data_IF_803918944763
#
_entry.id   IF_803918944763
#
_cell.length_a   1.000
_cell.length_b   1.000
_cell.length_c   1.000
_cell.angle_alpha   90.00
_cell.angle_beta   90.00
_cell.angle_gamma   90.00
#
_symmetry.space_group_name_H-M   'P 1'
#
loop_
_entity.id
_entity.type
_entity.pdbx_description
1 polymer ?
#
# COMPACT_ATOMS: atom_id res chain seq x y z
N UNK A 1 2.86 -21.31 3.29
CA UNK A 1 3.68 -21.65 2.76
C UNK A 1 5.41 -21.39 2.97
N UNK A 2 6.06 -21.71 3.01
CA UNK A 2 7.96 -20.96 3.12
C UNK A 2 8.71 -21.77 2.46
N UNK A 3 9.69 -21.33 1.84
CA UNK A 3 11.16 -22.06 1.41
C UNK A 3 12.13 -22.47 2.89
N UNK A 4 11.72 -21.92 4.38
CA UNK A 4 12.18 -22.32 4.97
C UNK A 4 11.70 -23.05 6.29
N UNK A 5 12.86 -24.81 5.99
CA UNK A 5 11.28 -26.23 6.77
C UNK A 5 11.76 -25.75 8.04
N UNK A 6 12.52 -25.21 8.80
CA UNK A 6 12.40 -25.10 10.38
C UNK A 6 11.54 -23.98 10.69
N UNK A 7 11.04 -23.01 10.05
CA UNK A 7 9.73 -21.85 9.69
C UNK A 7 8.61 -22.53 9.40
N UNK A 8 8.65 -23.58 8.62
CA UNK A 8 7.44 -24.05 8.57
C UNK A 8 7.21 -25.82 9.64
N UNK A 9 7.92 -26.16 10.32
CA UNK A 9 8.17 -27.23 11.12
C UNK A 9 7.44 -26.61 12.54
N UNK A 10 8.10 -25.15 12.82
CA UNK A 10 7.78 -24.13 13.99
C UNK A 10 6.53 -23.97 13.67
N UNK A 11 5.70 -23.41 12.64
CA UNK A 11 4.41 -22.87 12.80
C UNK A 11 3.63 -24.29 12.50
N UNK A 12 3.79 -25.07 11.93
CA UNK A 12 2.92 -26.27 11.70
C UNK A 12 2.71 -26.84 13.30
N UNK A 13 3.72 -26.69 14.74
CA UNK A 13 3.55 -26.75 15.85
C UNK A 13 2.91 -25.94 16.52
N UNK A 14 3.08 -24.52 16.24
CA UNK A 14 2.31 -23.44 17.20
C UNK A 14 1.35 -23.51 16.74
N UNK A 15 0.78 -23.68 15.37
CA UNK A 15 -0.71 -23.36 14.54
C UNK A 15 -1.58 -25.05 14.39
N UNK A 16 -1.04 -26.10 15.21
CA UNK A 16 -1.41 -27.31 14.59
C UNK A 16 -1.83 -27.49 13.24
N UNK A 17 -1.12 -27.25 12.38
CA UNK A 17 -1.12 -27.50 10.53
C UNK A 17 -1.07 -28.57 10.54
N UNK A 18 -1.91 -29.52 9.38
CA UNK A 18 -1.72 -30.57 9.45
C UNK A 18 -0.54 -30.84 8.32
N UNK A 19 -0.28 -31.88 7.93
CA UNK A 19 1.19 -32.10 7.20
C UNK A 19 0.64 -31.59 5.74
N UNK A 20 -0.58 -31.88 5.21
CA UNK A 20 -1.23 -31.70 3.87
C UNK A 20 -1.37 -30.41 3.72
N UNK A 21 -1.41 -29.25 4.21
CA UNK A 21 -1.26 -28.15 4.42
C UNK A 21 0.14 -27.41 4.16
N UNK A 22 0.75 -28.09 4.24
CA UNK A 22 2.10 -27.40 4.20
C UNK A 22 2.86 -28.05 2.63
N UNK A 23 2.53 -26.41 2.38
CA UNK A 23 3.00 -26.09 1.15
C UNK A 23 4.61 -25.62 0.95
N UNK A 24 5.81 -26.02 -0.10
CA UNK A 24 6.71 -25.20 -0.11
C UNK A 24 6.28 -24.54 -1.93
N UNK A 25 7.51 -23.95 -2.22
CA UNK A 25 7.13 -22.97 -3.83
C UNK A 25 7.17 -23.80 -4.69
N UNK A 26 7.49 -25.22 -4.74
CA UNK A 26 7.58 -26.38 -5.55
C UNK A 26 6.29 -27.22 -5.62
N UNK A 27 5.74 -27.06 -4.74
CA UNK A 27 4.19 -27.86 -4.61
C UNK A 27 2.88 -26.94 -4.20
N UNK A 28 3.28 -25.58 -4.33
CA UNK A 28 1.92 -24.31 -4.97
C UNK A 28 1.11 -24.69 -5.03
N UNK A 29 1.29 -25.04 -6.35
CA UNK A 29 -0.05 -25.32 -7.35
C UNK A 29 -0.87 -26.84 -6.98
N UNK A 30 -0.19 -27.29 -6.16
CA UNK A 30 -1.17 -28.61 -5.18
C UNK A 30 -2.37 -27.98 -4.66
N UNK A 31 -2.35 -26.53 -4.31
CA UNK A 31 -3.58 -25.44 -3.60
C UNK A 31 -4.88 -26.20 -4.66
N UNK A 32 -4.62 -25.80 -5.60
CA UNK A 32 -5.87 -26.71 -6.57
C UNK A 32 -7.13 -27.73 -5.77
N UNK A 33 -6.11 -28.65 -5.51
CA UNK A 33 -6.37 -29.84 -5.06
C UNK A 33 -6.82 -30.22 -3.43
N UNK A 34 -7.06 -28.62 -2.77
CA UNK A 34 -7.03 -28.54 -1.47
C UNK A 34 -8.74 -27.49 -1.39
N UNK A 35 -9.67 -28.10 -1.38
CA UNK A 35 -10.97 -27.24 -1.06
C UNK A 35 -11.11 -26.82 0.37
N UNK A 36 -10.18 -26.89 1.67
CA UNK A 36 -10.18 -26.35 2.25
C UNK A 36 -9.41 -25.17 2.25
N UNK A 37 -8.91 -24.29 1.51
CA UNK A 37 -8.45 -23.08 1.08
C UNK A 37 -8.89 -22.12 0.36
N UNK A 38 -9.84 -21.43 0.86
CA UNK A 38 -10.67 -20.24 -0.04
C UNK A 38 -9.36 -19.57 -0.30
N UNK A 39 -8.95 -18.37 0.08
CA UNK A 39 -7.76 -17.15 0.31
C UNK A 39 -6.65 -17.55 0.16
N UNK A 40 -5.83 -17.12 -0.25
CA UNK A 40 -4.02 -16.81 -0.33
C UNK A 40 -3.60 -15.24 -0.13
N UNK A 41 -3.05 -15.27 0.59
CA UNK A 41 -2.30 -14.04 1.14
C UNK A 41 -0.36 -14.45 0.63
N UNK A 42 -0.56 -13.80 -0.01
CA UNK A 42 1.16 -13.51 -0.70
C UNK A 42 1.82 -12.43 0.05
N UNK A 43 2.67 -12.82 1.16
CA UNK A 43 4.03 -12.74 1.38
C UNK A 43 5.27 -12.67 1.20
N UNK A 44 5.49 -12.16 0.53
CA UNK A 44 7.07 -12.31 -0.27
C UNK A 44 7.71 -10.77 -0.80
N UNK A 45 9.00 -10.45 -1.37
CA UNK A 45 10.11 -10.02 -1.78
C UNK A 45 8.93 -9.22 -2.87
N UNK A 46 8.39 -7.76 -3.80
CA UNK A 46 7.65 -7.14 -4.23
C UNK A 46 7.90 -8.46 -6.09
N UNK A 47 9.00 -8.64 -6.25
CA UNK A 47 9.23 -9.19 -7.55
C UNK A 47 8.30 -10.71 -7.17
N UNK A 48 8.15 -11.31 -6.75
CA UNK A 48 7.87 -12.90 -6.29
C UNK A 48 6.20 -12.31 -6.57
N UNK A 49 5.39 -11.28 -6.18
CA UNK A 49 4.22 -11.26 -5.96
C UNK A 49 3.47 -11.60 -7.15
N UNK A 50 4.03 -10.81 -8.20
CA UNK A 50 3.13 -11.27 -9.58
C UNK A 50 2.96 -12.78 -10.27
N UNK A 51 3.73 -13.19 -9.86
CA UNK A 51 4.15 -14.97 -10.05
C UNK A 51 3.23 -15.85 -9.18
N UNK A 52 3.07 -15.75 -7.92
CA UNK A 52 2.23 -16.72 -7.05
C UNK A 52 0.57 -16.06 -6.90
N UNK A 53 0.68 -14.83 -7.10
CA UNK A 53 -0.63 -14.40 -7.16
C UNK A 53 -1.34 -14.90 -8.06
N UNK A 54 -1.05 -14.82 -9.71
CA UNK A 54 -1.00 -15.45 -10.51
C UNK A 54 -1.49 -16.71 -10.37
N UNK A 55 -0.88 -17.53 -9.83
CA UNK A 55 -0.86 -19.21 -9.84
C UNK A 55 -2.07 -19.51 -8.62
N UNK A 56 -1.85 -18.64 -7.45
CA UNK A 56 -2.91 -18.85 -6.93
C UNK A 56 -4.29 -18.57 -7.56
N UNK A 57 -4.52 -17.63 -8.39
CA UNK A 57 -5.63 -17.00 -9.13
C UNK A 57 -6.27 -18.60 -10.00
N UNK A 58 -5.33 -18.83 -10.38
CA UNK A 58 -5.27 -20.35 -11.31
C UNK A 58 -5.71 -21.33 -11.00
N UNK A 59 -5.12 -21.42 -9.07
CA UNK A 59 -5.83 -23.05 -8.63
C UNK A 59 -7.02 -22.15 -7.82
N UNK A 60 -7.48 -21.39 -8.47
CA UNK A 60 -9.00 -20.93 -8.10
C UNK A 60 -9.11 -20.28 -6.80
N UNK A 61 -7.94 -19.94 -6.30
CA UNK A 61 -8.56 -19.30 -5.10
C UNK A 61 -8.53 -18.00 -4.62
N UNK A 62 -9.18 -16.75 -4.17
CA UNK A 62 -9.02 -15.62 -3.69
C UNK A 62 -7.62 -14.94 -3.20
N UNK A 63 -7.43 -14.04 -3.53
CA UNK A 63 -5.77 -13.48 -3.00
C UNK A 63 -6.04 -12.16 -2.47
N UNK A 64 -5.51 -12.17 -1.12
CA UNK A 64 -4.69 -10.78 -0.77
C UNK A 64 -3.11 -10.45 -0.87
N UNK A 65 -2.83 -9.78 -1.72
CA UNK A 65 -1.54 -9.48 -2.04
C UNK A 65 -0.70 -8.44 -1.36
N UNK A 66 0.58 -8.04 -0.51
CA UNK A 66 1.04 -7.14 0.01
C UNK A 66 1.53 -6.27 -0.88
N UNK A 67 1.65 -5.06 -0.61
CA UNK A 67 2.11 -3.76 -0.91
C UNK A 67 3.73 -3.91 -1.00
N UNK A 68 4.25 -2.96 -2.12
CA UNK A 68 3.23 -2.89 -3.41
C UNK A 68 2.65 -3.46 -4.56
N UNK A 69 1.92 -3.63 -5.04
CA UNK A 69 1.44 -4.71 -5.51
C UNK A 69 2.30 -5.37 -6.39
N UNK A 70 2.94 -4.63 -6.94
CA UNK A 70 4.29 -5.59 -8.13
C UNK A 70 5.38 -4.57 -7.57
N UNK A 71 6.37 -5.26 -9.09
CA UNK A 71 7.71 -4.02 -9.16
C UNK A 71 7.16 -3.39 -10.72
N UNK A 72 6.38 -3.85 -11.27
CA UNK A 72 5.72 -2.78 -12.64
C UNK A 72 4.32 -3.03 -12.75
N UNK A 73 4.05 -1.66 -13.25
CA UNK A 73 2.88 -1.64 -13.84
C UNK A 73 2.01 -2.78 -14.51
N UNK A 74 3.51 -3.37 -15.46
CA UNK A 74 3.13 -4.46 -16.67
C UNK A 74 2.73 -6.11 -15.63
N UNK A 75 3.05 -6.00 -14.70
CA UNK A 75 3.20 -7.17 -13.54
C UNK A 75 1.58 -7.04 -12.85
N UNK A 76 1.36 -5.98 -12.38
CA UNK A 76 0.04 -5.14 -11.58
C UNK A 76 -1.12 -5.49 -12.85
N UNK A 77 -0.89 -5.21 -13.64
CA UNK A 77 -2.09 -5.79 -14.98
C UNK A 77 -2.17 -7.04 -15.24
N UNK A 78 -0.44 -7.81 -15.12
CA UNK A 78 -0.61 -9.09 -15.47
C UNK A 78 -2.25 -10.14 -14.15
N UNK A 79 -1.63 -9.44 -13.17
CA UNK A 79 -2.11 -9.97 -11.32
C UNK A 79 -3.72 -10.08 -11.49
N UNK A 80 -4.20 -8.74 -11.71
CA UNK A 80 -5.53 -7.86 -12.09
C UNK A 80 -6.24 -8.68 -13.00
N UNK A 81 -5.56 -9.14 -14.19
CA UNK A 81 -6.51 -9.32 -15.02
C UNK A 81 -6.79 -11.47 -14.85
N UNK A 82 -5.31 -11.83 -14.86
CA UNK A 82 -5.23 -13.06 -13.91
C UNK A 82 -6.64 -13.50 -12.78
N UNK A 83 -6.78 -12.90 -11.84
CA UNK A 83 -7.90 -12.87 -11.06
C UNK A 83 -9.52 -12.34 -11.33
N UNK A 84 -8.96 -11.64 -12.52
CA UNK A 84 -10.77 -11.38 -13.20
C UNK A 84 -10.90 -12.64 -14.02
N UNK A 85 -10.29 -13.18 -14.57
CA UNK A 85 -10.22 -14.24 -15.57
C UNK A 85 -10.89 -15.40 -14.97
N UNK A 86 -10.20 -16.12 -13.71
CA UNK A 86 -10.38 -17.05 -12.83
C UNK A 86 -11.49 -16.46 -11.82
N UNK A 87 -12.05 -15.33 -12.17
CA UNK A 87 -13.43 -14.88 -11.37
C UNK A 87 -13.50 -14.87 -9.75
N UNK A 88 -12.04 -14.54 -9.50
CA UNK A 88 -11.63 -14.19 -7.89
C UNK A 88 -11.47 -13.01 -7.37
N UNK A 89 -11.64 -13.07 -6.38
CA UNK A 89 -11.61 -11.24 -5.76
C UNK A 89 -10.06 -11.09 -5.12
N UNK A 90 -9.73 -10.24 -5.63
CA UNK A 90 -8.48 -9.74 -5.73
C UNK A 90 -8.11 -8.48 -4.66
N UNK A 91 -7.53 -8.72 -3.58
CA UNK A 91 -7.16 -7.38 -2.79
C UNK A 91 -6.25 -7.26 -2.03
N UNK A 92 -5.47 -5.69 -2.14
CA UNK A 92 -4.21 -5.54 -1.73
C UNK A 92 -3.83 -4.99 -0.16
N UNK A 93 -3.01 -5.74 0.23
CA UNK A 93 -2.16 -5.48 1.41
C UNK A 93 -2.58 -3.83 2.03
N UNK A 94 -3.46 -3.14 1.62
CA UNK A 94 -3.71 -1.61 2.29
C UNK A 94 -3.91 -1.53 3.69
N UNK A 95 -3.40 -2.57 4.63
CA UNK A 95 -4.04 -2.20 6.17
C UNK A 95 -4.51 -0.75 6.36
N UNK A 96 -4.40 0.34 6.49
CA UNK A 96 -4.42 1.55 6.71
C UNK A 96 -6.15 1.70 6.65
N UNK A 97 -6.55 1.19 5.17
CA UNK A 97 -8.01 1.16 5.08
C UNK A 97 -8.85 0.54 5.82
N UNK A 98 -8.22 0.17 6.57
CA UNK A 98 -9.14 -0.75 8.08
C UNK A 98 -8.82 0.13 9.51
N UNK A 99 -7.81 0.74 9.30
CA UNK A 99 -7.50 1.23 10.63
C UNK A 99 -8.59 2.82 11.10
N UNK A 100 -8.73 3.09 12.54
CA UNK A 100 -9.79 3.79 12.31
C UNK A 100 -9.04 5.56 12.05
N UNK A 101 -8.11 5.84 12.26
CA UNK A 101 -7.69 7.07 12.61
C UNK A 101 -7.11 7.55 11.05
N UNK A 102 -6.61 6.22 10.10
CA UNK A 102 -6.98 6.46 8.99
C UNK A 102 -8.28 7.08 8.18
N UNK A 103 -9.11 5.97 8.38
CA UNK A 103 -10.39 6.06 8.20
C UNK A 103 -11.23 7.12 8.51
N UNK A 104 -11.27 7.87 9.60
CA UNK A 104 -11.49 9.23 10.24
C UNK A 104 -10.42 10.17 9.28
N UNK A 105 -9.39 10.12 9.08
CA UNK A 105 -8.55 11.24 8.20
C UNK A 105 -9.19 11.54 6.92
N UNK A 106 -9.24 9.93 6.03
CA UNK A 106 -10.64 9.79 4.95
C UNK A 106 -11.73 10.22 4.94
N UNK A 107 -12.75 10.53 6.47
CA UNK A 107 -13.55 10.93 6.28
C UNK A 107 -13.40 12.38 6.51
N UNK A 108 -12.88 13.15 7.33
CA UNK A 108 -12.45 14.28 7.29
C UNK A 108 -12.07 15.23 6.10
N UNK A 109 -11.18 14.52 5.47
CA UNK A 109 -10.67 15.08 3.94
C UNK A 109 -12.13 15.02 2.64
N UNK A 110 -12.92 14.19 2.54
CA UNK A 110 -13.79 13.91 1.65
C UNK A 110 -14.94 14.58 2.23
N UNK A 111 -15.34 14.79 3.29
CA UNK A 111 -16.33 15.53 3.66
C UNK A 111 -15.91 16.93 3.56
N UNK A 112 -15.02 17.26 4.06
CA UNK A 112 -14.76 18.56 3.63
C UNK A 112 -14.76 19.54 4.98
N UNK A 113 -14.51 18.39 6.17
CA UNK A 113 -14.54 19.00 7.78
C UNK A 113 -13.88 20.35 7.52
N UNK A 114 -12.63 20.61 6.98
CA UNK A 114 -11.85 22.00 7.15
C UNK A 114 -11.98 22.66 5.80
N UNK A 115 -13.40 22.37 5.35
CA UNK A 115 -13.37 22.78 3.90
C UNK A 115 -12.44 22.08 2.83
N UNK A 116 -12.61 22.86 1.65
CA UNK A 116 -11.66 21.81 0.31
C UNK A 116 -10.54 21.70 0.61
N UNK A 117 -9.71 20.19 0.63
CA UNK A 117 -8.62 19.99 0.66
C UNK A 117 -7.52 21.01 -0.31
N UNK A 118 -6.69 21.48 0.35
CA UNK A 118 -5.71 22.27 -0.62
C UNK A 118 -4.46 22.14 -0.76
N UNK A 119 -4.31 21.66 0.60
CA UNK A 119 -2.93 21.19 0.67
C UNK A 119 -3.03 19.98 1.73
N UNK A 120 -2.22 19.05 1.60
CA UNK A 120 -1.64 17.67 2.23
C UNK A 120 -0.05 17.76 1.95
N UNK A 121 0.43 16.94 3.04
CA UNK A 121 1.80 17.05 3.06
C UNK A 121 2.19 15.29 3.86
N UNK A 122 2.53 14.12 2.99
CA UNK A 122 2.66 13.20 4.18
C UNK A 122 4.45 13.00 3.95
N UNK A 123 5.28 11.96 4.72
CA UNK A 123 6.50 11.62 5.12
C UNK A 123 6.44 10.27 5.82
N UNK A 124 7.07 9.26 5.12
CA UNK A 124 7.24 8.23 6.39
C UNK A 124 9.01 7.30 5.70
N UNK A 125 9.52 7.02 6.57
CA UNK A 125 10.79 6.18 5.95
C UNK A 125 11.46 5.65 7.40
N UNK A 126 12.51 4.91 7.63
CA UNK A 126 13.20 4.48 8.41
C UNK A 126 14.66 4.49 7.88
N UNK A 127 15.62 4.36 8.84
CA UNK A 127 17.21 4.46 8.47
C UNK A 127 17.05 2.69 8.10
N UNK A 128 17.57 2.10 7.41
CA UNK A 128 17.86 0.81 7.15
C UNK A 128 19.99 1.13 6.84
N UNK A 129 20.26 -0.14 7.64
CA UNK A 129 21.91 0.21 7.64
C UNK A 129 22.19 -0.81 7.46
N UNK A 130 21.31 -1.79 7.04
CA UNK A 130 22.49 -3.30 6.45
C UNK A 130 21.78 -3.42 4.78
N UNK A 131 22.21 -4.56 4.36
CA UNK A 131 21.90 -5.08 3.19
C UNK A 131 20.61 -5.65 3.38
N UNK A 132 19.38 -5.60 2.72
CA UNK A 132 18.68 -6.88 2.43
C UNK A 132 18.23 -6.49 1.07
N UNK A 133 16.99 -7.71 0.66
CA UNK A 133 16.02 -7.67 -0.28
C UNK A 133 15.27 -5.84 -0.59
N UNK A 134 15.32 -5.07 0.51
CA UNK A 134 14.87 -4.04 -0.09
C UNK A 134 16.39 -2.62 -0.83
N UNK A 135 17.01 -3.41 -0.48
CA UNK A 135 17.79 -2.37 -1.69
C UNK A 135 18.39 -3.16 -2.42
N UNK A 136 17.87 -4.39 -3.18
CA UNK A 136 18.11 -5.09 -4.37
C UNK A 136 17.02 -4.73 -5.39
N UNK A 137 16.82 -3.93 -6.39
CA UNK A 137 16.15 -3.27 -7.40
C UNK A 137 15.47 -4.36 -7.84
N UNK A 138 16.33 -5.75 -7.98
CA UNK A 138 15.54 -6.77 -8.96
C UNK A 138 14.78 -7.83 -7.88
N UNK A 139 14.89 -7.51 -6.42
CA UNK A 139 13.73 -8.02 -5.69
C UNK A 139 12.49 -6.90 -5.20
N UNK A 140 12.90 -6.00 -4.82
CA UNK A 140 12.28 -4.63 -4.37
C UNK A 140 11.54 -3.86 -5.18
N UNK A 141 11.99 -3.88 -6.80
CA UNK A 141 11.39 -3.18 -8.06
C UNK A 141 12.03 -1.38 -7.76
N UNK A 142 12.60 -1.27 -6.05
CA UNK A 142 12.90 0.76 -6.12
C UNK A 142 13.23 0.30 -4.65
N UNK A 143 13.67 2.23 -4.22
CA UNK A 143 14.27 2.02 -2.84
C UNK A 143 12.84 2.27 -1.79
N UNK A 144 12.48 3.27 -0.98
CA UNK A 144 11.38 3.65 -0.08
C UNK A 144 10.75 4.12 -0.75
N UNK A 145 10.37 4.76 -1.95
CA UNK A 145 9.30 4.81 -2.64
C UNK A 145 8.54 3.75 -2.60
N UNK A 146 8.94 2.95 -3.23
CA UNK A 146 8.17 1.14 -2.93
C UNK A 146 7.68 0.89 -1.67
N UNK A 147 8.44 0.92 -1.18
CA UNK A 147 8.38 0.28 0.03
C UNK A 147 7.32 0.91 1.33
N UNK A 148 8.13 2.29 1.74
CA UNK A 148 7.00 3.70 2.34
C UNK A 148 6.49 4.51 2.10
N UNK A 149 6.92 5.39 1.08
CA UNK A 149 6.40 6.08 -0.09
C UNK A 149 4.79 5.74 -0.34
N UNK A 150 4.76 4.71 -0.73
CA UNK A 150 3.82 3.99 -1.40
C UNK A 150 2.39 4.41 -0.23
N UNK A 151 2.36 4.28 1.19
CA UNK A 151 1.81 5.01 2.51
C UNK A 151 1.34 6.22 2.43
N UNK A 152 2.70 7.64 1.87
CA UNK A 152 2.25 8.69 1.55
C UNK A 152 1.18 8.99 0.51
N UNK A 153 1.35 7.99 -0.59
CA UNK A 153 0.95 7.91 -1.53
C UNK A 153 -0.75 7.54 -1.35
N UNK A 154 -0.99 6.82 -0.77
CA UNK A 154 -2.35 5.95 -0.48
C UNK A 154 -2.63 7.38 0.48
N UNK A 155 -2.39 7.71 1.08
CA UNK A 155 -2.87 8.66 2.51
C UNK A 155 -3.21 10.04 1.77
N UNK A 156 -2.14 10.61 1.09
CA UNK A 156 -2.83 11.80 0.24
C UNK A 156 -4.18 11.17 -0.57
N UNK A 157 -4.35 10.15 -1.17
CA UNK A 157 -5.10 10.11 -2.29
C UNK A 157 -6.04 9.74 -1.38
N UNK A 158 -6.32 8.70 -0.49
CA UNK A 158 -7.59 8.51 -0.04
C UNK A 158 -8.03 10.12 0.84
N UNK A 159 -7.44 10.50 1.43
CA UNK A 159 -7.70 12.00 2.26
C UNK A 159 -8.10 12.89 1.33
N UNK A 160 -7.52 13.07 -0.29
CA UNK A 160 -8.22 14.31 -0.97
C UNK A 160 -8.95 13.50 -1.59
N UNK A 161 -9.88 11.99 -1.82
CA UNK A 161 -10.78 11.55 -2.46
C UNK A 161 -10.93 12.03 -4.05
N UNK A 162 -9.42 12.11 -4.52
CA UNK A 162 -8.84 12.57 -6.02
C UNK A 162 -7.93 11.70 -6.58
N UNK A 163 -7.32 11.14 -7.81
CA UNK A 163 -6.09 11.25 -8.64
C UNK A 163 -5.33 12.45 -8.75
N UNK A 164 -4.19 12.10 -8.62
CA UNK A 164 -3.80 13.72 -9.04
C UNK A 164 -3.07 13.78 -10.09
N UNK A 165 -3.63 14.33 -11.22
CA UNK A 165 -3.43 15.35 -12.70
C UNK A 165 -2.06 14.86 -13.54
N UNK A 166 -1.16 15.40 -12.29
CA UNK A 166 0.70 15.76 -12.71
C UNK A 166 1.52 14.96 -11.39
N UNK A 167 2.78 15.29 -11.62
CA UNK A 167 3.81 14.62 -10.13
C UNK A 167 5.06 15.48 -10.58
N UNK A 168 5.90 16.20 -9.88
CA UNK A 168 7.52 16.90 -9.92
C UNK A 168 8.04 15.56 -8.98
N UNK A 169 9.25 15.89 -9.05
CA UNK A 169 10.00 14.31 -8.12
C UNK A 169 11.44 14.82 -8.25
N UNK A 170 12.24 14.53 -7.38
CA UNK A 170 13.55 14.82 -7.14
C UNK A 170 14.20 13.19 -6.18
N UNK A 171 14.90 12.86 -6.53
CA UNK A 171 16.32 12.29 -5.63
C UNK A 171 16.57 13.20 -4.87
N UNK A 172 17.01 11.94 -3.60
CA UNK A 172 18.23 13.07 -2.48
C UNK A 172 19.35 12.73 -2.97
N UNK A 173 20.05 13.21 -2.68
CA UNK A 173 21.91 12.58 -3.01
C UNK A 173 21.97 11.22 -1.87
N UNK A 174 22.73 10.40 -3.13
CA UNK A 174 22.73 9.23 -1.99
C UNK A 174 24.00 9.48 -1.27
N UNK A 175 23.48 9.09 -0.05
CA UNK A 175 24.88 9.12 0.84
C UNK A 175 25.33 8.07 1.15
N UNK A 176 25.47 6.54 0.90
CA UNK A 176 25.63 5.51 1.19
C UNK A 176 25.68 4.49 -0.71
N UNK A 177 26.66 5.21 -1.25
CA UNK A 177 26.42 4.50 -2.78
C UNK A 177 26.81 3.00 -2.56
N UNK A 178 27.39 2.28 -1.30
CA UNK A 178 27.31 0.99 -1.37
C UNK A 178 26.31 0.49 -0.82
N UNK A 179 25.63 0.84 0.08
CA UNK A 179 24.29 0.32 0.53
C UNK A 179 23.52 0.55 -0.64
N UNK A 180 22.81 1.48 -0.83
CA UNK A 180 21.84 2.04 -2.24
C UNK A 180 22.54 2.10 -3.43
N UNK A 181 23.30 1.20 -3.40
CA UNK A 181 23.88 0.70 -5.24
C UNK A 181 22.39 0.84 -6.23
N UNK A 182 21.75 0.24 -5.87
CA UNK A 182 20.62 -0.27 -7.57
C UNK A 182 18.97 0.39 -6.75
N UNK A 183 18.82 1.20 -5.88
CA UNK A 183 18.18 2.11 -5.40
C UNK A 183 18.21 3.09 -5.11
N UNK A 184 17.24 4.37 -5.03
CA UNK A 184 17.11 5.77 -4.02
C UNK A 184 17.85 5.43 -2.58
N UNK A 185 18.10 6.25 -2.51
CA UNK A 185 17.90 6.70 -0.92
C UNK A 185 16.87 7.33 -0.35
N UNK A 186 16.81 7.65 -0.86
CA UNK A 186 14.99 8.78 -0.72
C UNK A 186 14.70 9.57 -2.08
N UNK A 187 13.65 10.03 -1.67
CA UNK A 187 12.64 10.63 -3.10
C UNK A 187 12.21 12.03 -2.41
N UNK A 188 11.69 12.94 -2.70
CA UNK A 188 10.60 14.01 -2.57
C UNK A 188 10.12 14.14 -3.62
N UNK A 189 8.21 14.26 -3.52
CA UNK A 189 7.34 14.43 -4.74
C UNK A 189 6.17 15.44 -4.22
N UNK A 190 5.90 15.82 -5.12
CA UNK A 190 4.95 16.82 -5.58
C UNK A 190 3.05 16.51 -6.04
N UNK A 191 2.31 15.87 -5.92
CA UNK A 191 1.24 16.08 -6.56
C UNK A 191 0.55 17.00 -7.08
N UNK A 192 -0.33 17.13 -7.79
CA UNK A 192 -0.73 18.40 -8.46
C UNK A 192 -2.07 17.67 -8.40
N UNK A 193 -3.35 18.06 -7.96
CA UNK A 193 -4.53 17.37 -8.23
C UNK A 193 -5.24 19.09 -9.00
N UNK A 194 -6.64 18.10 -9.61
CA UNK A 194 -7.74 19.34 -11.15
C UNK A 194 -8.48 20.49 -10.46
N UNK A 195 -8.44 20.63 -9.09
CA UNK A 195 -8.80 21.90 -8.19
C UNK A 195 -8.04 22.72 -7.67
N UNK A 196 -6.56 22.42 -8.12
CA UNK A 196 -5.12 23.36 -7.85
C UNK A 196 -4.64 22.65 -6.70
N UNK A 197 -5.30 21.91 -5.83
CA UNK A 197 -4.63 21.10 -4.33
C UNK A 197 -3.82 20.53 -4.84
N UNK A 198 -1.97 20.76 -3.66
CA UNK A 198 -1.31 19.97 -3.73
C UNK A 198 -0.88 19.11 -2.37
N UNK A 199 -0.27 18.64 -2.99
CA UNK A 199 0.56 16.95 -1.70
C UNK A 199 1.86 16.98 -1.55
N UNK A 200 2.57 17.29 -0.88
CA UNK A 200 3.75 17.22 -0.36
C UNK A 200 4.33 16.33 -0.01
N UNK A 201 5.27 15.29 -0.37
CA UNK A 201 5.24 13.90 0.04
C UNK A 201 7.07 13.54 0.39
N UNK A 202 6.93 12.92 0.60
CA UNK A 202 8.61 12.41 0.99
C UNK A 202 9.13 11.01 1.59
N UNK A 203 9.88 10.52 1.18
CA UNK A 203 10.26 8.90 1.45
C UNK A 203 11.55 8.78 1.88
N UNK A 204 12.74 8.16 3.00
CA UNK A 204 13.80 8.45 2.81
C UNK A 204 14.19 6.31 3.78
N UNK A 205 15.46 5.93 3.38
CA UNK A 205 15.82 5.12 3.78
C UNK A 205 17.14 5.65 4.67
N UNK A 206 17.67 6.86 4.90
CA UNK A 206 18.81 7.82 5.83
C UNK A 206 18.07 7.72 7.12
N UNK A 207 17.07 8.01 7.45
CA UNK A 207 16.53 8.43 8.45
C UNK A 207 14.79 7.98 9.29
N UNK A 208 15.06 7.92 10.43
CA UNK A 208 13.82 7.57 11.38
C UNK A 208 12.93 8.20 11.06
N UNK A 209 11.85 8.58 10.42
CA UNK A 209 10.79 9.21 9.96
C UNK A 209 9.49 8.71 10.65
N UNK A 210 8.42 9.80 12.07
CA UNK A 210 7.73 9.14 12.48
C UNK A 210 6.35 8.91 11.42
N UNK A 211 6.44 9.51 10.34
CA UNK A 211 5.71 9.20 9.69
C UNK A 211 4.38 9.78 10.05
N UNK A 212 3.70 10.98 9.16
CA UNK A 212 3.21 11.99 9.32
C UNK A 212 2.12 12.24 8.04
N UNK A 213 1.16 12.57 7.90
CA UNK A 213 -0.67 12.60 7.13
C UNK A 213 -0.94 13.68 7.73
N UNK A 214 -0.46 14.83 7.30
CA UNK A 214 -1.62 16.21 7.23
C UNK A 214 -2.61 16.66 5.86
N UNK A 215 -3.47 17.07 6.02
CA UNK A 215 -4.74 17.83 5.43
C UNK A 215 -5.15 19.31 5.53
N UNK A 216 -5.24 20.29 4.82
CA UNK A 216 -5.33 21.51 5.30
C UNK A 216 -6.26 22.31 3.98
N UNK A 217 -7.52 22.91 4.85
CA UNK A 217 -8.38 23.68 3.77
C UNK A 217 -8.59 24.74 4.53
N UNK A 218 -9.34 26.08 3.81
CA UNK A 218 -9.57 27.27 4.52
C UNK A 218 -9.74 27.33 6.15
N UNK A 219 -10.74 26.30 5.96
CA UNK A 219 -11.43 26.43 7.45
C UNK A 219 -10.38 25.75 8.66
N UNK A 220 -9.57 25.37 8.33
CA UNK A 220 -8.52 24.62 9.30
C UNK A 220 -7.66 23.48 8.70
N UNK A 221 -7.55 22.34 9.66
CA UNK A 221 -6.90 21.42 9.13
C UNK A 221 -7.07 19.83 10.29
N UNK A 222 -6.44 18.64 9.43
CA UNK A 222 -5.93 17.77 10.55
C UNK A 222 -5.14 16.96 9.80
N UNK A 223 -4.46 16.16 11.07
CA UNK A 223 -3.20 15.76 11.02
C UNK A 223 -2.74 14.52 11.74
N UNK A 224 -2.64 13.11 10.96
CA UNK A 224 -2.39 12.26 12.10
C UNK A 224 -0.43 12.01 12.44
N UNK A 225 0.05 11.85 13.55
CA UNK A 225 1.66 11.36 13.64
C UNK A 225 1.68 10.66 14.70
N UNK A 226 1.76 9.01 14.73
CA UNK A 226 2.62 8.76 13.77
C UNK A 226 1.15 8.44 13.03
N UNK A 227 1.18 8.60 11.69
CA UNK A 227 0.53 8.01 10.76
C UNK A 227 -0.18 6.71 9.85
N UNK A 228 1.15 6.00 9.92
CA UNK A 228 1.51 4.80 9.57
C UNK A 228 2.06 3.39 10.21
N UNK A 229 2.11 3.49 11.43
CA UNK A 229 2.77 2.26 12.20
C UNK A 229 1.60 1.22 12.04
N UNK A 230 2.28 0.55 13.01
CA UNK A 230 1.07 -0.66 13.08
C UNK A 230 0.56 -0.76 14.46
N UNK A 231 0.49 0.32 15.05
CA UNK A 231 -0.42 0.91 16.26
C UNK A 231 0.57 1.74 17.13
N UNK A 232 -0.01 2.36 18.15
CA UNK A 232 -0.24 3.64 18.79
C UNK A 232 -0.11 5.09 17.29
N UNK A 233 -1.25 4.84 16.59
CA UNK A 233 -1.38 6.28 15.62
C UNK A 233 -2.07 6.83 16.53
N UNK A 234 -1.82 8.28 16.17
CA UNK A 234 -2.48 9.53 16.91
C UNK A 234 -2.75 10.82 15.72
N UNK A 235 -3.77 11.25 16.41
CA UNK A 235 -4.31 12.55 15.42
C UNK A 235 -4.89 13.82 16.14
N UNK A 236 -4.97 14.62 15.65
CA UNK A 236 -5.35 16.14 15.93
C UNK A 236 -5.84 16.91 15.32
N UNK A 237 -7.02 17.58 15.11
CA UNK A 237 -7.27 19.18 14.31
C UNK A 237 -7.58 20.62 14.94
N UNK A 238 -7.25 21.10 14.11
CA UNK A 238 -7.30 22.37 14.37
C UNK A 238 -8.61 23.20 15.15
N UNK A 239 -9.83 22.43 14.96
CA UNK A 239 -10.80 22.82 15.20
C UNK A 239 -11.03 22.71 17.14
N UNK A 240 -10.84 21.49 17.43
CA UNK A 240 -11.00 21.33 18.78
C UNK A 240 -9.83 21.41 20.23
N UNK A 241 -8.82 21.28 19.44
CA UNK A 241 -7.07 20.87 20.03
C UNK A 241 -7.53 19.42 20.56
N UNK A 242 -8.82 18.64 20.16
CA UNK A 242 -9.31 17.45 20.61
C UNK A 242 -8.40 16.44 19.81
N UNK A 243 -7.49 15.55 20.52
CA UNK A 243 -6.43 14.19 20.13
C UNK A 243 -8.10 13.98 19.61
N UNK A 244 -7.32 13.07 18.11
CA UNK A 244 -8.45 12.05 17.77
C UNK A 244 -7.73 10.37 18.53
N UNK A 245 -9.00 10.13 19.51
CA UNK A 245 -8.53 9.38 20.71
C UNK A 245 -9.76 7.79 19.86
N UNK A 246 -8.78 7.14 19.04
CA UNK A 246 -9.49 6.05 18.26
C UNK A 246 -9.04 5.14 18.51
N UNK A 247 -9.96 3.96 18.58
CA UNK A 247 -8.79 2.92 19.17
C UNK A 247 -7.91 2.17 18.31
N UNK A 248 -6.75 1.38 18.82
CA UNK A 248 -5.95 0.53 18.64
C UNK A 248 -6.68 -0.26 17.81
N UNK A 249 -6.12 -1.10 17.27
CA UNK A 249 -6.80 -2.59 16.81
C UNK A 249 -5.31 -3.32 15.79
N UNK A 250 -6.25 -4.68 15.60
CA UNK A 250 -5.29 -5.15 14.93
C UNK A 250 -5.46 -5.06 13.29
N UNK A 251 -4.54 -4.09 12.16
CA UNK A 251 -4.97 -3.66 11.30
C UNK A 251 -4.82 -5.09 10.32
N UNK A 252 -4.42 -5.66 10.25
CA UNK A 252 -4.18 -7.12 9.40
C UNK A 252 -5.77 -8.01 9.85
N UNK A 253 -5.93 -8.18 11.25
CA UNK A 253 -7.04 -9.16 11.17
C UNK A 253 -7.80 -8.57 10.79
N UNK A 254 -8.02 -7.21 10.55
CA UNK A 254 -9.54 -6.55 10.29
C UNK A 254 -9.56 -6.51 8.60
N UNK A 255 -8.13 -6.38 8.03
CA UNK A 255 -8.23 -6.42 6.78
C UNK A 255 -8.89 -7.83 6.06
N UNK A 256 -8.07 -9.05 6.84
CA UNK A 256 -8.05 -10.40 6.55
C UNK A 256 -9.89 -10.57 6.74
N UNK A 257 -10.45 -10.23 7.82
CA UNK A 257 -11.44 -10.18 8.36
C UNK A 257 -12.73 -9.99 7.27
N UNK A 258 -12.30 -8.43 6.75
CA UNK A 258 -13.04 -7.69 5.69
C UNK A 258 -13.04 -8.74 4.09
N UNK A 259 -12.36 -9.42 4.07
CA UNK A 259 -11.91 -9.93 2.81
C UNK A 259 -12.76 -11.13 2.92
N UNK A 260 -12.39 -11.83 3.81
CA UNK A 260 -13.14 -13.14 4.13
C UNK A 260 -15.07 -12.39 3.80
N UNK A 261 -15.54 -12.01 4.85
CA UNK A 261 -16.55 -11.66 4.52
C UNK A 261 -17.15 -11.32 3.11
N UNK A 262 -16.42 -10.20 2.37
CA UNK A 262 -16.21 -10.10 0.76
C UNK A 262 -16.75 -11.04 0.40
N UNK A 263 -16.40 -12.22 0.41
CA UNK A 263 -16.47 -13.55 0.12
C UNK A 263 -17.20 -14.07 0.00
N UNK A 264 -17.47 -14.31 1.65
CA UNK A 264 -18.76 -15.39 2.08
C UNK A 264 -20.31 -14.33 1.37
N UNK A 265 -20.42 -12.86 1.29
CA UNK A 265 -21.35 -12.15 1.16
C UNK A 265 -21.80 -11.53 -0.46
N UNK A 266 -20.75 -12.12 -1.47
CA UNK A 266 -20.58 -11.77 -2.74
C UNK A 266 -20.44 -10.10 -2.72
N UNK A 267 -19.79 -9.33 -1.57
CA UNK A 267 -19.32 -8.17 -2.27
C UNK A 267 -18.25 -7.61 -2.59
N UNK A 268 -17.87 -6.63 -3.28
CA UNK A 268 -16.62 -6.26 -3.59
C UNK A 268 -15.61 -5.90 -2.22
N UNK A 269 -14.12 -6.31 -2.42
CA UNK A 269 -13.15 -5.33 -1.55
C UNK A 269 -13.18 -4.15 -1.28
N UNK A 270 -12.72 -3.63 -0.39
CA UNK A 270 -12.21 -2.26 -0.33
C UNK A 270 -11.51 -1.68 -1.01
N UNK A 271 -10.09 -2.73 -0.77
CA UNK A 271 -8.83 -2.55 -1.78
C UNK A 271 -9.14 -3.28 -2.60
N UNK A 272 -9.62 -3.30 -3.81
CA UNK A 272 -9.12 -4.78 -5.19
C UNK A 272 -7.97 -3.79 -5.42
N UNK A 273 -7.64 -5.22 -6.35
CA UNK A 273 -6.49 -4.91 -7.16
C UNK A 273 -6.25 -4.18 -8.17
N UNK A 274 -7.30 -3.24 -8.64
CA UNK A 274 -7.00 -2.22 -9.33
C UNK A 274 -6.91 -1.24 -8.44
N UNK A 275 -6.91 -0.96 -7.62
CA UNK A 275 -6.36 0.50 -6.58
C UNK A 275 -4.71 -0.02 -6.25
N UNK A 276 -4.21 -1.37 -6.20
CA UNK A 276 -2.58 -0.95 -6.03
C UNK A 276 -2.41 -1.22 -7.88
N UNK A 277 -2.94 -1.50 -8.86
CA UNK A 277 -2.28 -0.98 -10.13
C UNK A 277 -2.36 0.48 -10.20
N UNK A 278 -3.33 1.23 -9.97
CA UNK A 278 -3.55 2.90 -9.77
C UNK A 278 -1.86 2.96 -9.13
N UNK A 279 -1.58 2.52 -8.03
CA UNK A 279 -0.63 3.15 -7.24
C UNK A 279 0.68 2.94 -7.91
N UNK A 280 0.74 1.40 -8.67
CA UNK A 280 1.94 1.20 -9.58
C UNK A 280 2.39 2.38 -10.54
N UNK A 281 1.11 2.96 -11.36
CA UNK A 281 1.46 3.68 -12.37
C UNK A 281 1.83 4.80 -11.69
N UNK A 282 0.86 5.25 -10.59
CA UNK A 282 1.63 6.29 -9.91
C UNK A 282 3.10 6.26 -9.50
N UNK A 283 3.98 5.17 -8.70
CA UNK A 283 5.27 5.36 -8.54
C UNK A 283 5.67 5.65 -9.77
N UNK A 284 5.69 4.96 -10.90
CA UNK A 284 5.90 4.60 -12.08
C UNK A 284 6.50 6.32 -12.53
N UNK A 285 5.07 6.92 -12.42
CA UNK A 285 4.87 8.35 -12.75
C UNK A 285 6.16 9.25 -11.80
N UNK A 286 6.14 9.16 -10.37
CA UNK A 286 7.16 9.64 -9.20
C UNK A 286 8.39 9.53 -9.80
N UNK A 287 8.90 8.04 -10.11
CA UNK A 287 10.29 7.53 -10.88
C UNK A 287 10.56 8.59 -12.05
N UNK A 288 10.05 8.42 -12.91
CA UNK A 288 9.98 8.82 -14.38
C UNK A 288 10.03 10.69 -14.17
N UNK A 289 9.62 11.09 -13.00
CA UNK A 289 9.49 12.76 -13.33
C UNK A 289 11.18 13.30 -12.11
N UNK A 290 11.32 12.15 -11.40
CA UNK A 290 12.91 12.40 -10.83
C UNK A 290 14.04 12.22 -11.77
N UNK A 291 13.83 10.87 -12.66
CA UNK A 291 14.62 10.39 -13.69
C UNK A 291 14.80 11.60 -15.09
N UNK A 292 13.71 12.33 -15.09
CA UNK A 292 13.94 13.27 -16.18
C UNK A 292 13.65 14.81 -15.88
N UNK A 293 13.92 15.21 -14.38
CA UNK A 293 13.73 16.39 -14.27
C UNK A 293 12.23 17.06 -14.54
N UNK A 294 11.37 16.14 -14.79
CA UNK A 294 10.18 16.98 -15.90
C UNK A 294 9.13 16.80 -14.96
N UNK A 295 8.14 17.64 -15.02
CA UNK A 295 6.45 17.47 -14.27
C UNK A 295 5.91 16.46 -15.57
N UNK A 296 5.51 15.06 -14.99
CA UNK A 296 4.81 14.09 -15.62
C UNK A 296 3.12 14.00 -15.32
N UNK A 297 2.51 13.49 -16.48
CA UNK A 297 0.97 13.76 -16.27
C UNK A 297 0.48 12.51 -15.84
N UNK A 298 -0.40 12.48 -14.57
CA UNK A 298 -1.10 11.30 -14.31
C UNK A 298 -2.59 10.83 -14.94
N UNK A 299 -3.27 11.90 -15.70
CA UNK A 299 -4.43 11.88 -16.26
C UNK A 299 -4.60 10.67 -16.62
N UNK A 300 -3.69 9.89 -17.45
CA UNK A 300 -4.12 8.44 -17.73
C UNK A 300 -4.14 7.52 -16.77
N UNK A 301 -3.84 7.87 -15.60
CA UNK A 301 -4.07 7.09 -14.24
C UNK A 301 -5.11 6.23 -14.06
N UNK A 302 -5.24 5.35 -13.81
CA UNK A 302 -6.68 4.77 -13.23
C UNK A 302 -7.62 5.82 -12.46
N UNK A 303 -8.71 5.60 -12.13
CA UNK A 303 -9.59 6.83 -11.60
C UNK A 303 -10.17 5.92 -10.41
N UNK A 304 -9.82 5.83 -9.46
CA UNK A 304 -10.21 4.72 -8.66
C UNK A 304 -9.75 4.71 -6.85
N UNK A 305 -10.85 5.41 -6.81
CA UNK A 305 -10.73 6.00 -5.01
C UNK A 305 -11.32 5.35 -3.89
N UNK A 306 -11.17 4.64 -2.91
CA UNK A 306 -11.99 4.33 -1.77
C UNK A 306 -12.50 5.69 -1.35
N UNK A 307 -13.89 5.41 -1.38
CA UNK A 307 -14.94 6.55 -0.62
C UNK A 307 -15.59 6.12 0.41
N UNK A 308 -15.36 6.76 1.46
CA UNK A 308 -16.19 6.70 2.46
C UNK A 308 -17.67 6.39 2.31
N UNK A 309 -17.90 5.21 3.40
CA UNK A 309 -19.58 4.44 2.83
C UNK A 309 -20.63 5.85 3.14
N UNK A 310 -20.10 6.77 3.57
CA UNK A 310 -21.23 7.69 4.44
C UNK A 310 -21.55 9.09 3.08
N UNK A 311 -21.59 8.28 1.77
CA UNK A 311 -22.11 9.22 0.27
C UNK A 311 -23.23 8.81 0.03
N UNK A 312 -24.15 8.67 0.69
CA UNK A 312 -25.70 8.09 0.73
C UNK A 312 -26.30 8.62 1.34
#
# INVERSE_FOLDING_TARGET
>A
MTDTPAKAAQWKQQYNIPDRNIYDYKTFDQLIDNPAIDIVYVVLPNALHAEYVVRAAQAGKHVICEKPLATSVADARRMVAACQKAGKQFSVGYRLHFEPHNQEMMRLGQREAFGPVQHLSANNGFRLSTPSWRVDRALSGGGPLMDMGIYCVQGCLYTKGQVPVSVTAKFIPNPDPKLFKDVEAGIDWQFQFADGATADCRTRYTENMEGRLRAGGPKGWAELMPAFGYGGLAGKTSQNDDRLNLPNINQQAAQMDDFAACILHNRPTRVPGEMGLRDMQLLEAIYRAAETGQKVSTKDVLQLIDRTSAAK
#
